data_IF_777448948085
#
_entry.id   IF_777448948085
#
_cell.length_a   1.000
_cell.length_b   1.000
_cell.length_c   1.000
_cell.angle_alpha   90.00
_cell.angle_beta   90.00
_cell.angle_gamma   90.00
#
_symmetry.space_group_name_H-M   'P 1'
#
loop_
_entity.id
_entity.type
_entity.pdbx_description
1 polymer ?
#
# COMPACT_ATOMS: atom_id res chain seq x y z
N UNK A 1 -34.72 5.82 22.91
CA UNK A 1 -33.38 5.56 22.86
C UNK A 1 -32.17 6.05 21.76
N UNK A 2 -31.45 6.68 21.75
CA UNK A 2 -30.74 6.89 20.37
C UNK A 2 -30.40 5.31 19.69
N UNK A 3 -30.30 4.51 18.25
CA UNK A 3 -29.91 3.63 18.11
C UNK A 3 -28.81 4.17 17.53
N UNK A 4 -27.83 4.21 18.12
CA UNK A 4 -26.42 3.98 18.05
C UNK A 4 -25.75 2.86 18.02
N UNK A 5 -25.84 2.52 16.26
CA UNK A 5 -24.77 1.33 16.11
C UNK A 5 -23.10 1.49 16.60
N UNK A 6 -23.10 0.36 17.11
CA UNK A 6 -21.71 -0.01 17.78
C UNK A 6 -20.66 0.15 17.07
N UNK A 7 -20.71 0.45 15.52
CA UNK A 7 -19.68 0.13 14.61
C UNK A 7 -19.88 1.24 13.77
N UNK A 8 -20.62 2.49 14.15
CA UNK A 8 -20.89 3.88 13.25
C UNK A 8 -19.26 4.74 13.80
N UNK A 9 -19.00 5.04 12.51
CA UNK A 9 -17.48 5.68 12.62
C UNK A 9 -16.00 4.74 12.66
N UNK A 10 -16.43 3.33 11.98
CA UNK A 10 -15.76 2.47 12.07
C UNK A 10 -15.03 2.17 10.90
N UNK A 11 -14.00 1.64 10.24
CA UNK A 11 -13.95 1.43 8.33
C UNK A 11 -13.83 0.04 8.86
N UNK A 12 -14.24 -1.07 7.98
CA UNK A 12 -14.28 -2.04 7.34
C UNK A 12 -12.65 -2.57 6.76
N UNK A 13 -11.53 -3.51 6.93
CA UNK A 13 -10.69 -3.90 6.15
C UNK A 13 -10.78 -3.45 4.79
N UNK A 14 -11.89 -3.38 4.13
CA UNK A 14 -11.52 -3.10 2.57
C UNK A 14 -11.36 -1.52 2.23
N UNK A 15 -12.45 -0.83 3.20
CA UNK A 15 -12.48 0.66 3.32
C UNK A 15 -11.13 1.09 3.84
N UNK A 16 -10.89 0.33 5.07
CA UNK A 16 -9.20 0.83 5.68
C UNK A 16 -8.15 0.89 4.85
N UNK A 17 -7.88 -0.19 3.78
CA UNK A 17 -7.30 -0.48 2.67
C UNK A 17 -7.12 0.44 1.82
N UNK A 18 -8.31 0.88 1.52
CA UNK A 18 -8.82 1.58 0.00
C UNK A 18 -8.68 3.13 0.37
N UNK A 19 -8.87 3.54 1.87
CA UNK A 19 -8.25 5.44 2.44
C UNK A 19 -6.50 5.01 2.68
N UNK A 20 -6.17 4.35 3.41
CA UNK A 20 -4.86 4.01 3.81
C UNK A 20 -4.17 4.16 1.93
N UNK A 21 -4.42 3.39 1.50
CA UNK A 21 -4.12 3.95 -0.28
C UNK A 21 -4.14 5.63 -0.59
N UNK A 22 -5.55 5.64 -0.72
CA UNK A 22 -5.33 7.03 -0.76
C UNK A 22 -4.77 8.26 -0.08
N UNK A 23 -4.68 7.92 1.02
CA UNK A 23 -3.92 9.27 2.37
C UNK A 23 -2.59 9.08 1.75
N UNK A 24 -2.27 7.55 1.85
CA UNK A 24 -0.46 6.91 1.94
C UNK A 24 -0.03 7.02 0.41
N UNK A 25 -0.49 7.63 -0.31
CA UNK A 25 0.16 7.16 -1.72
C UNK A 25 1.24 8.19 -1.72
N UNK A 26 2.92 7.64 -1.40
CA UNK A 26 4.07 8.11 -1.28
C UNK A 26 4.82 8.27 -2.74
N UNK A 27 4.75 9.52 -4.00
CA UNK A 27 5.35 9.25 -5.08
C UNK A 27 6.68 9.06 -4.77
N UNK A 28 7.83 9.26 -4.26
CA UNK A 28 8.78 8.81 -4.06
C UNK A 28 9.05 7.26 -4.06
N UNK A 29 7.87 6.45 -3.14
CA UNK A 29 7.79 5.29 -3.26
C UNK A 29 7.29 4.34 -4.62
N UNK A 30 6.59 4.59 -5.04
CA UNK A 30 5.82 4.47 -6.37
C UNK A 30 7.23 4.74 -7.34
N UNK A 31 7.60 5.53 -7.67
CA UNK A 31 8.80 5.51 -8.30
C UNK A 31 10.09 4.76 -8.37
N UNK A 32 10.17 4.78 -6.47
CA UNK A 32 11.28 3.52 -6.09
C UNK A 32 11.04 2.50 -6.99
N UNK A 33 9.87 1.64 -6.56
CA UNK A 33 8.71 0.02 -7.03
C UNK A 33 9.05 0.22 -8.37
N UNK A 34 8.87 1.15 -9.59
CA UNK A 34 8.65 1.22 -10.91
C UNK A 34 9.76 1.41 -11.15
N UNK A 35 10.89 1.89 -10.68
CA UNK A 35 12.74 1.02 -11.21
C UNK A 35 13.10 -0.38 -10.85
N UNK A 36 12.38 -0.82 -9.65
CA UNK A 36 13.12 -2.29 -9.74
C UNK A 36 12.03 -3.00 -10.21
N UNK A 37 10.84 -2.63 -10.99
CA UNK A 37 9.92 -3.27 -11.80
C UNK A 37 10.66 -3.04 -12.70
N UNK A 38 11.50 -2.53 -13.32
CA UNK A 38 11.83 -1.97 -14.76
C UNK A 38 10.48 -1.60 -15.79
N UNK A 39 9.96 -1.14 -14.87
CA UNK A 39 8.69 0.18 -15.73
C UNK A 39 7.26 -0.61 -15.78
N UNK A 40 7.40 -2.30 -15.38
CA UNK A 40 6.34 -3.03 -15.54
C UNK A 40 5.04 -2.30 -14.28
N UNK A 41 4.34 -2.67 -14.39
CA UNK A 41 3.11 -2.45 -13.20
C UNK A 41 3.46 -3.52 -11.77
N UNK A 42 3.90 -4.34 -11.69
CA UNK A 42 3.93 -5.51 -10.97
C UNK A 42 6.07 -5.73 -10.63
N UNK A 43 6.17 -6.42 -9.11
CA UNK A 43 7.11 -6.90 -9.27
C UNK A 43 7.32 -8.27 -9.46
N UNK A 44 8.29 -9.17 -10.00
CA UNK A 44 8.70 -10.47 -9.60
C UNK A 44 8.92 -10.93 -8.51
N UNK A 45 9.46 -12.22 -8.21
CA UNK A 45 10.14 -12.33 -7.18
C UNK A 45 12.15 -11.74 -7.54
N UNK A 46 12.31 -11.93 -8.65
CA UNK A 46 13.40 -11.16 -8.75
C UNK A 46 13.89 -9.69 -8.66
N UNK A 47 12.70 -8.72 -8.83
CA UNK A 47 12.61 -7.66 -8.90
C UNK A 47 12.51 -7.59 -7.20
N UNK A 48 11.73 -7.89 -6.61
CA UNK A 48 11.75 -8.04 -5.06
C UNK A 48 12.47 -8.45 -4.57
N UNK A 49 13.56 -9.21 -4.62
CA UNK A 49 14.77 -9.98 -3.95
C UNK A 49 15.48 -8.82 -4.52
N UNK A 50 15.51 -8.53 -5.35
CA UNK A 50 17.03 -7.44 -5.68
C UNK A 50 16.65 -5.71 -4.45
N UNK A 51 15.07 -5.65 -4.74
CA UNK A 51 14.92 -4.81 -3.62
C UNK A 51 15.50 -4.44 -2.28
N UNK A 52 14.91 -6.04 -1.73
CA UNK A 52 14.87 -6.43 -0.26
C UNK A 52 16.46 -6.19 0.14
N UNK A 53 17.30 -7.00 -1.03
CA UNK A 53 19.36 -7.13 -0.54
C UNK A 53 19.40 -5.60 -0.47
N UNK A 54 18.97 -4.69 -1.46
CA UNK A 54 19.45 -3.08 -1.64
C UNK A 54 19.02 -1.73 -0.59
N UNK A 55 17.30 -2.11 -0.23
CA UNK A 55 17.48 -0.73 0.26
C UNK A 55 16.58 -1.29 1.67
N UNK A 56 16.92 -2.36 2.25
CA UNK A 56 16.29 -3.16 3.51
C UNK A 56 16.94 -3.91 4.39
N UNK A 57 18.51 -3.40 4.38
CA UNK A 57 19.02 -4.15 5.63
C UNK A 57 18.76 -4.06 6.54
#
# INVERSE_FOLDING_TARGET
EADTDDNQGTLGFEEFCSFYKMMSTRRDLYLLMLTYSNHKDHLDTDDLKRFLETEQK
#
